data_IF_511375469148
#
_entry.id   IF_511375469148
#
_cell.length_a   1.000
_cell.length_b   1.000
_cell.length_c   1.000
_cell.angle_alpha   90.00
_cell.angle_beta   90.00
_cell.angle_gamma   90.00
#
_symmetry.space_group_name_H-M   'P 1'
#
loop_
_entity.id
_entity.type
_entity.pdbx_description
1 polymer ?
#
# COMPACT_ATOMS: atom_id res chain seq x y z
N UNK A 1 20.22 14.38 31.70
CA UNK A 1 20.01 15.87 31.05
C UNK A 1 19.51 15.75 29.61
N UNK A 2 17.23 15.62 29.53
CA UNK A 2 17.45 15.89 28.45
C UNK A 2 17.17 17.12 27.51
N UNK A 3 17.51 17.75 26.84
CA UNK A 3 17.75 18.34 25.83
C UNK A 3 16.54 18.95 25.37
N UNK A 4 15.81 20.20 26.25
CA UNK A 4 14.34 20.73 25.99
C UNK A 4 14.58 21.59 24.30
N UNK A 5 14.35 20.93 23.22
CA UNK A 5 14.27 21.88 22.41
C UNK A 5 12.89 22.82 22.38
N UNK A 6 13.62 24.11 22.26
CA UNK A 6 12.94 25.03 22.45
C UNK A 6 11.81 25.28 20.78
N UNK A 7 10.33 25.03 20.87
CA UNK A 7 10.03 25.57 19.72
C UNK A 7 10.06 26.88 19.44
N UNK A 8 10.29 27.35 18.06
CA UNK A 8 10.61 28.80 18.00
C UNK A 8 8.88 29.48 17.72
N UNK A 9 8.82 30.39 18.34
CA UNK A 9 7.15 31.40 18.41
C UNK A 9 6.58 31.11 16.85
N UNK A 10 5.51 30.82 17.21
CA UNK A 10 4.92 30.42 15.84
C UNK A 10 4.46 32.03 14.82
N UNK A 11 5.43 32.96 15.02
CA UNK A 11 5.48 33.90 14.58
C UNK A 11 6.59 33.90 13.05
N UNK A 12 7.22 32.59 13.43
CA UNK A 12 7.97 32.52 12.30
C UNK A 12 7.81 30.97 11.16
N UNK A 13 6.77 30.73 11.35
CA UNK A 13 6.58 29.79 10.53
C UNK A 13 6.07 30.88 9.40
N UNK A 14 6.53 30.17 8.42
CA UNK A 14 6.02 30.98 7.30
C UNK A 14 4.24 30.51 6.65
N UNK A 15 3.62 31.68 7.25
CA UNK A 15 1.64 31.33 6.89
C UNK A 15 1.67 30.59 5.52
N UNK A 16 1.82 29.39 5.70
CA UNK A 16 0.96 28.58 4.20
C UNK A 16 0.14 29.60 3.73
N UNK A 17 0.68 29.77 2.30
CA UNK A 17 0.01 30.84 1.51
C UNK A 17 -1.72 30.19 0.93
N UNK A 18 -2.98 30.25 1.64
CA UNK A 18 -4.37 29.90 1.81
C UNK A 18 -4.37 29.20 0.17
N UNK A 19 -4.04 29.51 -0.78
CA UNK A 19 -3.78 28.68 -1.80
C UNK A 19 -3.39 27.63 -2.47
N UNK A 20 -2.76 26.94 -1.56
CA UNK A 20 -2.14 26.08 -1.20
C UNK A 20 -2.82 24.54 -0.85
N UNK A 21 -4.12 25.22 0.15
CA UNK A 21 -5.72 24.13 0.14
C UNK A 21 -7.02 24.39 -0.51
N UNK A 22 -6.67 25.87 -1.46
CA UNK A 22 -7.49 25.38 -2.39
C UNK A 22 -7.46 24.02 -3.88
N UNK A 23 -8.45 23.20 -3.03
CA UNK A 23 -9.06 21.99 -3.68
C UNK A 23 -9.61 23.03 -5.17
N UNK A 24 -8.47 22.53 -6.23
CA UNK A 24 -9.18 23.37 -7.68
C UNK A 24 -10.14 22.53 -7.94
N UNK A 25 -11.38 23.62 -8.37
CA UNK A 25 -12.47 22.76 -8.83
C UNK A 25 -12.06 21.40 -9.73
N UNK A 26 -12.45 20.32 -9.04
CA UNK A 26 -12.23 19.16 -10.08
C UNK A 26 -13.48 19.83 -10.81
N UNK A 27 -12.65 19.29 -12.45
CA UNK A 27 -13.86 18.92 -12.91
C UNK A 27 -14.27 17.38 -13.38
N UNK A 28 -14.64 16.38 -11.88
CA UNK A 28 -15.27 15.84 -11.84
C UNK A 28 -16.80 16.04 -11.99
N UNK A 29 -17.04 15.55 -13.61
CA UNK A 29 -18.06 15.90 -14.20
C UNK A 29 -19.33 15.66 -13.51
N UNK A 30 -20.32 16.57 -13.33
CA UNK A 30 -22.01 15.96 -12.69
C UNK A 30 -22.42 15.18 -13.70
N UNK A 31 -22.55 14.01 -13.67
CA UNK A 31 -22.92 13.17 -13.98
C UNK A 31 -24.62 13.63 -14.03
N UNK A 32 -24.97 14.62 -15.72
CA UNK A 32 -26.19 14.75 -15.98
C UNK A 32 -26.99 13.91 -16.15
N UNK A 33 -28.12 14.08 -14.71
CA UNK A 33 -29.34 12.50 -15.23
C UNK A 33 -30.32 13.80 -15.71
N UNK A 34 -30.24 13.65 -17.19
CA UNK A 34 -31.03 13.67 -17.87
C UNK A 34 -30.85 14.72 -19.51
N UNK A 35 -31.29 14.33 -20.62
CA UNK A 35 -31.71 14.63 -21.78
C UNK A 35 -31.32 15.53 -22.39
N UNK A 36 -31.13 15.16 -23.83
CA UNK A 36 -30.81 16.08 -25.08
C UNK A 36 -29.91 17.59 -25.41
N UNK A 37 -28.40 17.24 -24.92
CA UNK A 37 -28.12 17.95 -26.16
C UNK A 37 -26.98 18.04 -26.45
N UNK A 38 -26.41 17.14 -27.73
CA UNK A 38 -24.72 16.43 -27.82
C UNK A 38 -23.71 17.64 -27.91
N UNK A 39 -23.03 17.69 -27.04
CA UNK A 39 -21.57 18.51 -26.86
C UNK A 39 -20.64 18.01 -26.39
N UNK A 40 -20.14 16.83 -27.16
CA UNK A 40 -18.37 16.49 -26.91
C UNK A 40 -17.54 16.43 -25.51
N UNK A 41 -18.91 15.25 -24.96
CA UNK A 41 -17.38 14.62 -24.00
C UNK A 41 -16.57 13.63 -24.37
N UNK A 42 -15.26 14.18 -24.46
CA UNK A 42 -14.43 12.81 -24.50
C UNK A 42 -14.78 11.92 -23.74
N UNK A 43 -15.05 10.53 -24.21
CA UNK A 43 -15.29 9.17 -23.65
C UNK A 43 -13.82 8.77 -23.04
N UNK A 44 -13.31 8.79 -22.31
CA UNK A 44 -12.29 8.10 -21.75
C UNK A 44 -12.40 6.53 -22.21
N UNK A 45 -11.91 6.06 -23.45
CA UNK A 45 -12.29 4.30 -23.59
C UNK A 45 -12.20 3.62 -22.39
N UNK A 46 -13.07 3.12 -21.54
CA UNK A 46 -12.92 2.20 -20.66
C UNK A 46 -12.74 1.31 -21.28
N UNK A 47 -11.40 0.52 -21.14
CA UNK A 47 -11.17 -0.80 -21.88
C UNK A 47 -11.55 -1.53 -20.43
N UNK A 48 -12.29 -2.72 -21.07
CA UNK A 48 -13.10 -3.33 -20.25
C UNK A 48 -11.84 -4.52 -20.10
N UNK A 49 -10.93 -4.38 -18.59
CA UNK A 49 -10.57 -5.30 -17.69
C UNK A 49 -11.20 -6.40 -17.29
N UNK A 50 -10.63 -7.76 -17.99
CA UNK A 50 -10.99 -8.92 -17.95
C UNK A 50 -10.67 -9.27 -17.08
N UNK A 51 -11.72 -9.44 -16.02
CA UNK A 51 -11.13 -10.10 -14.30
C UNK A 51 -11.07 -11.56 -14.38
N UNK A 52 -11.08 -12.03 -15.61
CA UNK A 52 -10.92 -13.96 -15.46
C UNK A 52 -9.38 -14.15 -15.06
N UNK A 53 -8.97 -13.69 -13.33
CA UNK A 53 -8.06 -14.07 -13.03
C UNK A 53 -7.25 -15.14 -13.02
N UNK A 54 -8.03 -16.25 -13.32
CA UNK A 54 -8.02 -17.87 -13.73
C UNK A 54 -6.58 -18.30 -14.76
N UNK A 55 -6.03 -17.33 -14.97
CA UNK A 55 -4.90 -17.88 -16.48
C UNK A 55 -3.67 -17.30 -16.10
N UNK A 56 -3.27 -16.92 -14.69
CA UNK A 56 -1.90 -16.51 -14.40
C UNK A 56 -1.55 -17.51 -13.64
N UNK A 57 -1.60 -18.71 -14.15
CA UNK A 57 -0.53 -19.53 -14.06
C UNK A 57 1.13 -19.26 -13.98
N UNK A 58 1.55 -18.60 -13.21
CA UNK A 58 3.02 -18.12 -13.05
C UNK A 58 3.60 -18.41 -11.91
N UNK A 59 3.66 -19.72 -11.18
CA UNK A 59 3.81 -20.06 -9.90
C UNK A 59 5.33 -19.53 -9.24
N UNK A 60 5.38 -18.39 -9.53
CA UNK A 60 6.80 -17.62 -9.04
C UNK A 60 6.59 -16.68 -7.86
N UNK A 61 5.87 -15.18 -8.87
CA UNK A 61 5.62 -14.98 -7.66
C UNK A 61 5.01 -14.47 -6.94
N UNK A 62 4.05 -15.67 -6.36
CA UNK A 62 3.70 -16.22 -5.62
C UNK A 62 4.54 -16.47 -3.89
N UNK A 63 5.51 -16.78 -4.57
CA UNK A 63 6.66 -17.78 -3.97
C UNK A 63 7.59 -16.87 -3.12
N UNK A 64 7.59 -15.47 -3.59
CA UNK A 64 8.33 -14.51 -3.55
C UNK A 64 8.57 -13.36 -1.92
N UNK A 65 9.14 -13.79 -0.85
CA UNK A 65 8.99 -12.79 0.32
C UNK A 65 7.90 -11.61 -0.44
N UNK A 66 7.12 -11.49 0.83
CA UNK A 66 6.02 -10.15 0.55
C UNK A 66 6.91 -8.97 0.53
N UNK A 67 8.34 -9.09 1.37
CA UNK A 67 9.08 -7.76 1.47
C UNK A 67 10.18 -7.35 0.43
N UNK A 68 10.34 -8.08 0.30
CA UNK A 68 11.87 -7.65 -0.55
C UNK A 68 11.19 -8.85 -2.35
N UNK A 69 10.22 -9.13 -2.43
CA UNK A 69 10.28 -9.53 -3.29
C UNK A 69 11.16 -10.31 -4.74
N UNK A 70 12.65 -10.67 -3.83
CA UNK A 70 13.71 -11.46 -4.30
C UNK A 70 13.93 -12.86 -3.89
N UNK A 71 13.53 -12.90 -2.43
CA UNK A 71 14.10 -14.38 -1.61
C UNK A 71 12.92 -14.82 -1.46
N UNK A 72 12.83 -16.17 -1.83
CA UNK A 72 11.69 -16.84 -1.27
C UNK A 72 11.29 -16.74 -0.06
N UNK A 73 9.76 -17.18 -0.01
CA UNK A 73 8.98 -17.22 1.91
C UNK A 73 9.44 -18.11 2.26
N UNK A 74 10.08 -18.69 3.03
CA UNK A 74 10.60 -19.49 3.79
C UNK A 74 10.02 -19.53 5.48
N UNK A 75 9.58 -19.24 5.82
CA UNK A 75 9.49 -19.15 7.31
C UNK A 75 7.80 -18.02 7.35
N UNK A 76 7.03 -18.64 8.53
CA UNK A 76 5.88 -18.68 8.74
C UNK A 76 5.78 -18.21 10.39
N UNK A 77 4.92 -16.64 10.50
CA UNK A 77 4.88 -16.25 11.76
C UNK A 77 4.16 -16.92 12.75
N UNK A 78 4.36 -17.18 13.94
CA UNK A 78 3.21 -17.60 15.34
C UNK A 78 3.28 -16.12 16.20
N UNK A 79 1.00 -16.63 16.26
CA UNK A 79 0.37 -17.65 15.72
C UNK A 79 -0.61 -17.48 14.83
N UNK A 80 -0.18 -16.65 13.71
CA UNK A 80 -1.04 -16.22 13.22
C UNK A 80 -0.86 -17.29 11.60
N UNK A 81 0.08 -18.25 11.67
CA UNK A 81 0.39 -19.02 10.54
C UNK A 81 0.97 -18.55 9.41
N UNK A 82 1.08 -17.20 9.18
CA UNK A 82 1.08 -16.70 7.35
C UNK A 82 2.48 -16.82 7.05
N UNK A 83 2.51 -17.82 6.17
CA UNK A 83 4.51 -18.11 5.25
C UNK A 83 4.50 -16.30 4.65
N UNK A 84 5.49 -15.67 4.90
CA UNK A 84 5.07 -14.15 3.67
C UNK A 84 6.60 -13.68 3.84
N UNK A 85 7.72 -14.22 4.35
CA UNK A 85 9.03 -13.98 4.68
C UNK A 85 10.10 -14.82 4.14
N UNK A 86 11.43 -14.22 4.01
CA UNK A 86 12.62 -14.48 3.65
C UNK A 86 13.22 -14.49 5.60
N UNK A 87 14.41 -14.93 5.68
CA UNK A 87 15.37 -14.53 6.94
C UNK A 87 15.48 -13.56 7.02
N UNK A 88 16.40 -12.72 5.73
CA UNK A 88 17.04 -11.27 6.16
C UNK A 88 15.57 -10.47 6.23
N UNK A 89 14.29 -10.47 5.45
CA UNK A 89 13.51 -9.58 5.65
C UNK A 89 12.82 -9.93 7.44
N UNK A 90 13.01 -10.80 8.05
CA UNK A 90 12.33 -11.30 9.43
C UNK A 90 13.42 -10.29 10.26
N UNK A 91 14.47 -10.40 10.23
CA UNK A 91 15.64 -9.69 10.95
C UNK A 91 15.64 -8.42 11.18
N UNK A 92 15.18 -7.59 9.47
CA UNK A 92 15.37 -6.41 9.53
C UNK A 92 13.95 -5.86 10.16
N UNK A 93 12.71 -7.02 10.34
CA UNK A 93 11.12 -6.22 10.67
C UNK A 93 11.12 -5.95 12.27
N UNK A 94 11.35 -4.87 12.57
CA UNK A 94 11.36 -3.87 13.42
C UNK A 94 10.13 -4.23 14.51
N UNK A 95 8.67 -4.39 13.72
CA UNK A 95 7.45 -4.35 13.95
C UNK A 95 7.21 -5.71 14.92
N UNK A 96 7.46 -6.53 14.70
CA UNK A 96 6.78 -7.94 15.07
C UNK A 96 5.60 -8.16 15.03
N UNK A 97 5.80 -7.71 13.54
CA UNK A 97 3.90 -7.64 13.08
C UNK A 97 4.09 -8.33 11.93
N UNK A 98 2.92 -9.80 11.81
CA UNK A 98 2.88 -10.54 10.48
C UNK A 98 2.25 -9.45 9.01
N UNK A 99 2.99 -9.54 8.00
CA UNK A 99 2.87 -8.46 6.85
C UNK A 99 1.55 -8.57 6.07
N UNK A 100 1.31 -10.34 6.53
CA UNK A 100 -0.46 -10.36 5.87
C UNK A 100 -1.58 -10.13 6.99
N UNK A 101 -1.46 -10.35 8.01
CA UNK A 101 -2.53 -9.81 8.81
C UNK A 101 -2.42 -8.84 9.86
N UNK A 102 -1.15 -7.76 10.08
CA UNK A 102 -0.96 -7.25 11.06
C UNK A 102 -1.04 -7.56 12.45
N UNK A 103 -1.05 -9.35 12.79
CA UNK A 103 -1.04 -9.41 13.79
C UNK A 103 0.31 -9.44 14.64
N UNK A 104 0.52 -9.19 15.71
CA UNK A 104 1.90 -9.14 16.83
C UNK A 104 1.97 -10.61 16.40
N UNK A 105 3.21 -11.22 16.25
CA UNK A 105 4.29 -12.66 16.10
C UNK A 105 5.24 -12.43 17.35
N UNK A 106 5.57 -13.89 18.02
CA UNK A 106 6.85 -14.04 18.93
C UNK A 106 7.67 -14.75 18.25
N UNK A 107 7.23 -15.42 17.84
CA UNK A 107 8.18 -16.61 17.45
C UNK A 107 8.00 -16.97 15.47
N UNK A 108 8.96 -17.54 15.04
CA UNK A 108 9.02 -17.69 13.22
C UNK A 108 9.49 -19.45 13.18
N UNK A 109 9.00 -20.22 12.34
CA UNK A 109 9.17 -21.49 12.06
C UNK A 109 9.46 -21.48 10.69
N UNK A 110 10.87 -21.77 9.73
CA UNK A 110 11.23 -22.25 9.29
C UNK A 110 10.63 -23.10 8.86
N UNK A 111 10.38 -23.38 7.25
CA UNK A 111 9.65 -24.24 6.46
C UNK A 111 10.28 -24.81 5.67
N UNK A 112 10.52 -26.48 5.27
CA UNK A 112 10.94 -26.52 4.08
C UNK A 112 10.12 -27.62 2.90
N UNK A 113 10.19 -26.80 1.87
CA UNK A 113 9.67 -27.40 0.79
C UNK A 113 9.62 -28.54 0.60
N UNK A 114 9.39 -29.70 -0.01
CA UNK A 114 9.85 -31.07 -0.19
C UNK A 114 10.18 -31.05 -2.00
#
# INVERSE_FOLDING_TARGET
MYRQYAYPPLSFLPFPDPSIYEDPDDDYGYLDTNTNASTSTKEHSFHPVDWNIDTLKKNSELNNCTVCYENERTHLFTPCNHLACCIDCIERLETNRCPICNQVYNDYIRVLKP
#
